data_IF_440048179130
#
_entry.id   IF_440048179130
#
_cell.length_a   1.000
_cell.length_b   1.000
_cell.length_c   1.000
_cell.angle_alpha   90.00
_cell.angle_beta   90.00
_cell.angle_gamma   90.00
#
_symmetry.space_group_name_H-M   'P 1'
#
loop_
_entity.id
_entity.type
_entity.pdbx_description
1 polymer ?
#
# COMPACT_ATOMS: atom_id res chain seq x y z
N UNK A 1 -19.76 -0.49 -22.43
CA UNK A 1 -20.87 -0.94 -22.15
C UNK A 1 -20.87 -1.28 -20.98
N UNK A 2 -22.36 -1.42 -20.21
CA UNK A 2 -22.61 -1.47 -18.80
C UNK A 2 -22.52 -2.99 -18.58
N UNK A 3 -22.65 -4.11 -19.68
CA UNK A 3 -22.27 -5.39 -19.66
C UNK A 3 -20.83 -6.04 -18.90
N UNK A 4 -20.32 -5.28 -20.12
CA UNK A 4 -18.41 -5.67 -19.84
C UNK A 4 -18.40 -5.12 -18.03
N UNK A 5 -18.48 -3.96 -17.63
CA UNK A 5 -18.45 -3.28 -15.95
C UNK A 5 -19.04 -4.29 -15.15
N UNK A 6 -20.45 -4.91 -15.09
CA UNK A 6 -21.17 -5.99 -14.54
C UNK A 6 -20.50 -6.84 -14.03
N UNK A 7 -20.07 -7.38 -15.94
CA UNK A 7 -19.43 -8.94 -15.62
C UNK A 7 -18.05 -8.79 -14.87
N UNK A 8 -17.23 -7.70 -14.90
CA UNK A 8 -15.80 -7.56 -14.42
C UNK A 8 -16.30 -7.31 -12.84
N UNK A 9 -16.86 -6.44 -12.03
CA UNK A 9 -17.54 -6.43 -10.63
C UNK A 9 -17.84 -8.06 -9.84
N UNK A 10 -18.90 -8.85 -10.32
CA UNK A 10 -19.49 -9.69 -10.39
C UNK A 10 -18.28 -10.65 -10.21
N UNK A 11 -17.16 -10.67 -10.42
CA UNK A 11 -15.85 -11.24 -10.40
C UNK A 11 -15.00 -10.97 -9.41
N UNK A 12 -15.00 -9.91 -9.20
CA UNK A 12 -13.85 -9.57 -8.28
C UNK A 12 -15.22 -9.15 -6.94
N UNK A 13 -15.91 -8.70 -6.82
CA UNK A 13 -16.61 -8.64 -5.43
C UNK A 13 -16.40 -9.94 -4.58
N UNK A 14 -16.72 -11.12 -4.48
CA UNK A 14 -16.80 -12.26 -3.80
C UNK A 14 -14.87 -12.20 -3.00
N UNK A 15 -14.03 -11.56 -3.67
CA UNK A 15 -13.02 -11.50 -2.87
C UNK A 15 -12.72 -10.76 -1.70
N UNK A 16 -13.89 -9.32 -1.40
CA UNK A 16 -13.66 -8.53 -0.96
C UNK A 16 -15.26 -8.76 0.49
N UNK A 17 -16.16 -9.67 0.26
CA UNK A 17 -17.13 -10.53 0.99
C UNK A 17 -16.26 -12.02 2.23
N UNK A 18 -15.31 -12.62 1.32
CA UNK A 18 -14.39 -13.45 2.20
C UNK A 18 -13.54 -12.89 3.00
N UNK A 19 -14.18 -13.33 4.74
CA UNK A 19 -12.82 -12.63 5.28
C UNK A 19 -11.22 -13.38 5.43
N UNK A 20 -11.45 -14.53 4.98
CA UNK A 20 -10.21 -14.77 4.64
C UNK A 20 -9.40 -13.84 3.88
N UNK A 21 -9.53 -13.33 3.02
CA UNK A 21 -8.84 -12.71 1.96
C UNK A 21 -8.72 -11.05 2.56
N UNK A 22 -9.75 -10.70 3.13
CA UNK A 22 -9.54 -9.62 3.42
C UNK A 22 -8.11 -9.76 4.90
N UNK A 23 -9.05 -10.63 5.23
CA UNK A 23 -7.99 -10.69 6.72
C UNK A 23 -6.30 -10.80 5.88
N UNK A 24 -6.13 -11.54 4.98
CA UNK A 24 -4.49 -11.46 4.07
C UNK A 24 -4.51 -9.73 3.46
N UNK A 25 -5.01 -9.00 3.54
CA UNK A 25 -4.93 -7.87 2.90
C UNK A 25 -4.31 -7.22 4.42
N UNK A 26 -4.62 -7.15 5.53
CA UNK A 26 -4.48 -6.56 7.01
C UNK A 26 -3.33 -6.73 6.62
N UNK A 27 -2.70 -8.17 7.44
CA UNK A 27 -1.30 -8.80 7.17
C UNK A 27 -0.37 -8.25 6.79
N UNK A 28 -0.78 -7.61 5.22
CA UNK A 28 0.42 -6.83 4.25
C UNK A 28 0.19 -5.60 4.75
N UNK A 29 -1.00 -4.84 5.16
CA UNK A 29 -1.00 -3.49 5.50
C UNK A 29 0.03 -3.42 6.95
N UNK A 30 -0.13 -4.22 7.31
CA UNK A 30 0.53 -3.78 8.74
C UNK A 30 2.09 -3.90 8.47
N UNK A 31 2.61 -4.90 7.83
CA UNK A 31 4.10 -5.27 7.41
C UNK A 31 4.60 -3.68 6.69
N UNK A 32 3.95 -3.61 5.97
CA UNK A 32 4.09 -2.45 5.16
C UNK A 32 3.93 -0.94 5.95
N UNK A 33 3.25 -1.06 6.61
CA UNK A 33 2.94 0.06 7.95
C UNK A 33 4.18 0.17 9.16
N UNK A 34 4.78 -0.90 9.60
CA UNK A 34 5.78 -1.03 9.80
C UNK A 34 7.23 -0.41 9.19
N UNK A 35 7.24 -0.62 7.88
CA UNK A 35 8.58 -0.53 7.04
C UNK A 35 7.97 0.79 7.00
N UNK A 36 6.69 1.75 6.51
CA UNK A 36 6.58 3.24 6.61
C UNK A 36 6.83 3.94 7.52
N UNK A 37 6.60 3.47 8.66
CA UNK A 37 6.73 3.98 9.70
C UNK A 37 8.53 4.49 10.38
N UNK A 38 9.12 3.40 10.22
CA UNK A 38 10.67 3.46 10.02
C UNK A 38 11.28 4.77 9.13
N UNK A 39 10.36 5.54 8.24
CA UNK A 39 11.25 6.28 7.42
C UNK A 39 10.68 7.14 7.98
N UNK A 40 9.13 7.13 8.17
CA UNK A 40 8.67 8.49 8.42
C UNK A 40 9.09 8.98 10.23
N UNK A 41 9.43 7.87 10.96
CA UNK A 41 10.23 8.28 11.95
C UNK A 41 11.82 9.06 12.01
N UNK A 42 12.22 8.15 10.24
CA UNK A 42 13.76 9.19 10.20
C UNK A 42 13.54 10.87 9.61
N UNK A 43 12.62 10.66 8.94
CA UNK A 43 12.07 12.33 8.38
C UNK A 43 11.80 12.92 9.71
N UNK A 44 10.70 12.51 10.68
CA UNK A 44 10.48 13.29 11.87
C UNK A 44 11.91 13.87 12.89
N UNK A 45 12.87 13.08 12.69
CA UNK A 45 13.95 13.70 13.33
C UNK A 45 14.67 14.39 12.40
N UNK A 46 14.86 14.34 11.55
CA UNK A 46 15.43 15.35 10.78
C UNK A 46 14.83 16.64 11.04
N UNK A 47 13.82 17.00 11.25
CA UNK A 47 12.59 18.30 11.28
C UNK A 47 13.22 19.42 10.53
N UNK A 48 13.03 18.44 8.95
CA UNK A 48 12.95 18.99 7.46
C UNK A 48 11.60 19.01 7.18
N UNK A 49 10.91 20.41 6.12
CA UNK A 49 9.64 20.08 6.04
C UNK A 49 10.15 19.17 4.53
N UNK A 50 8.48 18.60 4.53
CA UNK A 50 8.99 17.30 3.23
C UNK A 50 7.31 16.87 3.23
N UNK A 51 6.95 16.97 1.60
CA UNK A 51 6.29 16.92 0.76
C UNK A 51 6.07 14.96 1.16
N UNK A 52 4.84 14.69 1.96
CA UNK A 52 4.26 13.42 2.23
C UNK A 52 3.97 12.51 0.64
N UNK A 53 3.30 13.23 -0.09
CA UNK A 53 2.30 12.56 -1.00
C UNK A 53 2.98 11.90 -2.30
N UNK A 54 4.57 11.91 -2.48
CA UNK A 54 5.19 11.26 -3.39
C UNK A 54 5.45 9.53 -2.21
N UNK A 55 6.05 10.27 -1.18
CA UNK A 55 6.58 8.83 0.05
C UNK A 55 4.75 7.96 0.13
N UNK A 56 3.81 8.88 0.19
CA UNK A 56 2.49 7.98 0.69
C UNK A 56 2.41 7.25 -0.78
N UNK A 57 2.47 8.00 -1.63
CA UNK A 57 1.85 7.02 -2.85
C UNK A 57 2.51 5.95 -3.13
N UNK A 58 4.07 5.95 -2.93
CA UNK A 58 5.31 4.78 -3.08
C UNK A 58 4.40 3.71 -1.88
N UNK A 59 4.31 4.18 -0.85
CA UNK A 59 4.04 3.20 0.28
C UNK A 59 2.87 2.77 0.05
N UNK A 60 1.76 3.34 -0.58
CA UNK A 60 0.37 2.40 -0.99
C UNK A 60 0.43 1.72 -1.95
N UNK A 61 1.07 1.85 -2.90
CA UNK A 61 1.64 0.56 -3.99
C UNK A 61 2.36 -0.22 -3.77
N UNK A 62 3.29 -0.29 -2.27
CA UNK A 62 3.78 -1.68 -1.64
C UNK A 62 2.74 -2.21 -0.67
N UNK A 63 1.84 -1.53 -0.54
CA UNK A 63 0.27 -2.23 0.32
C UNK A 63 -0.31 -3.12 -0.54
N UNK A 64 -0.44 -2.52 -1.66
CA UNK A 64 -1.67 -2.85 -2.87
C UNK A 64 -0.94 -4.04 -3.94
N UNK A 65 0.85 -3.63 -3.96
CA UNK A 65 1.32 -5.13 -4.61
C UNK A 65 1.77 -6.14 -3.74
N UNK A 66 2.09 -5.73 -2.00
CA UNK A 66 2.46 -7.00 -1.30
C UNK A 66 4.23 -6.96 -1.67
N UNK A 67 4.59 -6.06 -1.73
CA UNK A 67 5.87 -6.14 -2.86
C UNK A 67 7.11 -4.66 -2.17
N UNK A 68 7.98 -4.77 -1.40
CA UNK A 68 8.60 -3.28 -1.07
C UNK A 68 9.37 -2.66 -2.02
N UNK A 69 8.69 -1.70 -2.92
CA UNK A 69 9.35 -1.28 -4.19
C UNK A 69 9.98 -0.02 -2.80
N UNK A 70 9.50 1.10 -2.32
CA UNK A 70 9.51 1.76 -1.09
C UNK A 70 11.22 1.42 -0.68
N UNK A 71 11.05 0.35 -0.21
CA UNK A 71 12.78 0.10 0.34
C UNK A 71 13.65 -0.07 -0.99
N UNK A 72 13.42 -0.01 -1.99
CA UNK A 72 14.08 -0.13 -2.94
C UNK A 72 14.59 1.08 -3.65
N UNK A 73 14.23 2.18 -3.68
CA UNK A 73 13.73 3.54 -4.37
C UNK A 73 14.53 4.40 -3.58
N UNK A 74 14.29 4.25 -2.15
CA UNK A 74 15.34 5.36 -0.86
C UNK A 74 16.40 4.53 -0.55
N UNK A 75 17.63 4.03 -1.09
CA UNK A 75 18.36 3.41 -1.20
C UNK A 75 19.77 4.17 -2.36
N UNK A 76 18.90 4.50 -3.41
CA UNK A 76 19.25 5.50 -4.55
C UNK A 76 19.27 6.98 -3.99
N UNK A 77 18.62 7.47 -3.19
CA UNK A 77 18.79 8.98 -2.93
C UNK A 77 19.29 9.12 -1.18
#
# INVERSE_FOLDING_TARGET
SGKKWKTRRRIITPSFHNSSLLANCIDIFNEQLNIGLKHFQTLANQQVETDLYPLISAWTLDVICGETFFNHNMLYE
#
